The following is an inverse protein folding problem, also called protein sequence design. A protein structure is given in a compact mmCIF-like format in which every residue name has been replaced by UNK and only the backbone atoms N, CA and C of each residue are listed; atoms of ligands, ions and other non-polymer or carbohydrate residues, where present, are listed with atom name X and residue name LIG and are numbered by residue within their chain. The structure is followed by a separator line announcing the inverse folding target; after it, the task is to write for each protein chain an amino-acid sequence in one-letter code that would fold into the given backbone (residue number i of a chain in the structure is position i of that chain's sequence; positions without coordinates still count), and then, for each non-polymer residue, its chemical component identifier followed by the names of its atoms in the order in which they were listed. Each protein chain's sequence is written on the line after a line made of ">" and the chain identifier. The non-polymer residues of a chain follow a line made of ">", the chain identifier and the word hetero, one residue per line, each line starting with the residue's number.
data_IF_070792271369
#
_entry.id   IF_070792271369
#
_cell.length_a   1.000
_cell.length_b   1.000
_cell.length_c   1.000
_cell.angle_alpha   90.00
_cell.angle_beta   90.00
_cell.angle_gamma   90.00
#
_symmetry.space_group_name_H-M   'P 1'
#
loop_
_entity.id
_entity.type
_entity.pdbx_description
1 polymer ?
#
# COMPACT_ATOMS: atom_id res chain seq x y z
N UNK A 1 -5.97 -1.93 -17.58
CA UNK A 1 -6.32 -3.38 -18.14
C UNK A 1 -4.89 -4.15 -17.68
N UNK A 2 -5.46 -5.46 -17.27
CA UNK A 2 -4.50 -6.53 -16.86
C UNK A 2 -3.70 -7.39 -18.09
N UNK A 3 -2.50 -7.36 -18.08
CA UNK A 3 -2.04 -8.73 -19.06
C UNK A 3 -1.23 -9.81 -17.92
N UNK A 4 -1.55 -11.17 -17.92
CA UNK A 4 -0.90 -11.99 -16.85
C UNK A 4 -0.40 -13.21 -17.85
N UNK A 5 0.90 -13.53 -17.94
CA UNK A 5 1.50 -15.01 -18.81
C UNK A 5 1.87 -15.82 -17.75
N UNK A 6 1.74 -16.82 -17.72
CA UNK A 6 2.55 -18.03 -17.31
C UNK A 6 3.89 -17.63 -17.10
N UNK A 7 4.78 -17.74 -16.75
CA UNK A 7 6.51 -17.63 -16.91
C UNK A 7 7.00 -16.03 -16.88
N UNK A 8 5.81 -15.20 -17.68
CA UNK A 8 6.36 -13.73 -17.44
C UNK A 8 7.44 -12.82 -16.97
N UNK A 9 7.97 -13.54 -15.29
CA UNK A 9 8.90 -13.46 -14.79
C UNK A 9 10.37 -13.38 -15.77
N UNK A 10 10.55 -14.17 -16.65
CA UNK A 10 11.10 -14.89 -17.52
C UNK A 10 11.22 -14.76 -19.03
N UNK A 11 10.28 -14.99 -19.50
CA UNK A 11 10.02 -14.54 -20.67
C UNK A 11 8.40 -13.31 -20.89
N UNK A 12 9.12 -12.10 -20.90
CA UNK A 12 8.07 -10.86 -21.61
C UNK A 12 7.63 -10.57 -22.46
N UNK A 13 7.61 -11.19 -23.85
CA UNK A 13 7.61 -10.95 -24.84
C UNK A 13 6.11 -11.54 -25.30
N UNK A 14 5.99 -11.88 -24.51
CA UNK A 14 3.99 -12.72 -25.04
C UNK A 14 3.10 -11.61 -24.38
N UNK A 15 3.58 -10.96 -23.00
CA UNK A 15 2.27 -10.19 -22.21
C UNK A 15 2.94 -9.16 -23.23
N UNK A 16 3.97 -8.85 -23.48
CA UNK A 16 4.46 -7.20 -24.37
C UNK A 16 3.99 -7.52 -25.84
N UNK A 17 3.94 -8.30 -26.54
CA UNK A 17 3.51 -8.34 -27.60
C UNK A 17 1.19 -8.81 -27.56
N UNK A 18 0.90 -9.32 -26.48
CA UNK A 18 -0.12 -8.93 -26.05
C UNK A 18 -0.71 -7.61 -25.70
N UNK A 19 0.06 -6.84 -25.42
CA UNK A 19 -0.50 -5.41 -25.27
C UNK A 19 -0.37 -4.74 -26.31
N UNK A 20 0.26 -5.07 -27.19
CA UNK A 20 1.00 -3.98 -29.02
C UNK A 20 -0.33 -4.40 -29.76
N UNK A 21 -1.07 -5.63 -29.86
CA UNK A 21 -1.89 -6.35 -30.50
C UNK A 21 -3.70 -5.49 -29.48
N UNK A 22 -3.39 -5.50 -28.39
CA UNK A 22 -4.49 -5.07 -27.83
C UNK A 22 -4.44 -3.60 -28.14
N UNK A 23 -3.42 -3.23 -27.92
CA UNK A 23 -3.33 -1.51 -28.09
C UNK A 23 -3.79 -1.16 -29.88
N UNK A 24 -3.40 -2.04 -30.73
CA UNK A 24 -3.81 -1.17 -31.77
C UNK A 24 -5.29 -1.65 -32.12
N UNK A 25 -5.93 -2.79 -31.80
CA UNK A 25 -7.13 -2.91 -31.63
C UNK A 25 -8.27 -1.74 -30.91
N UNK A 26 -7.85 -1.28 -29.62
CA UNK A 26 -8.66 -0.99 -28.51
C UNK A 26 -8.65 0.93 -28.55
N UNK A 27 -7.40 1.04 -29.28
CA UNK A 27 -7.59 3.02 -29.55
C UNK A 27 -6.10 3.44 -28.99
N UNK A 28 -6.00 4.34 -28.77
CA UNK A 28 -5.31 5.23 -28.25
C UNK A 28 -5.92 5.40 -26.68
N UNK A 29 -4.64 5.64 -25.58
CA UNK A 29 -5.93 5.88 -24.05
C UNK A 29 -5.24 4.54 -23.07
N UNK A 30 -6.00 3.47 -24.31
CA UNK A 30 -5.56 2.38 -22.88
C UNK A 30 -4.59 2.21 -22.38
N UNK A 31 -4.35 1.83 -21.54
CA UNK A 31 -3.30 1.45 -20.56
C UNK A 31 -2.99 -0.14 -20.00
N UNK A 32 -1.92 -1.05 -20.11
CA UNK A 32 -1.74 -2.10 -19.76
C UNK A 32 -0.58 -2.12 -18.71
N UNK A 33 -1.14 -2.79 -17.19
CA UNK A 33 -0.55 -3.41 -16.57
C UNK A 33 -0.29 -4.86 -16.93
N UNK A 34 1.34 -4.92 -16.91
CA UNK A 34 1.94 -6.35 -17.12
C UNK A 34 2.72 -6.90 -16.21
N UNK A 35 2.20 -8.38 -16.23
CA UNK A 35 2.43 -9.26 -14.94
C UNK A 35 4.16 -8.72 -14.40
N UNK A 36 4.51 -8.60 -15.69
CA UNK A 36 5.89 -9.08 -15.53
C UNK A 36 6.71 -7.63 -14.75
N UNK A 37 5.93 -6.37 -15.04
CA UNK A 37 6.13 -5.20 -14.19
C UNK A 37 6.28 -5.39 -12.74
N UNK A 38 5.25 -6.40 -11.75
CA UNK A 38 4.93 -6.36 -10.81
C UNK A 38 5.12 -8.05 -9.99
N UNK A 39 5.85 -7.37 -8.64
CA UNK A 39 6.10 -8.88 -8.03
C UNK A 39 7.13 -9.97 -8.47
N UNK A 40 7.18 -10.61 -7.34
CA UNK A 40 8.13 -11.63 -7.41
C UNK A 40 7.68 -13.02 -7.95
N UNK A 41 8.09 -14.12 -7.78
CA UNK A 41 7.46 -15.36 -8.37
C UNK A 41 6.57 -15.85 -8.05
N UNK A 42 5.26 -16.26 -8.31
CA UNK A 42 4.16 -16.46 -7.77
C UNK A 42 2.69 -16.41 -9.03
N UNK A 43 2.23 -17.33 -9.73
CA UNK A 43 1.42 -16.88 -10.63
C UNK A 43 0.30 -16.26 -10.12
N UNK A 44 -0.74 -16.76 -9.55
CA UNK A 44 -1.82 -16.34 -8.70
C UNK A 44 -1.59 -15.07 -8.01
N UNK A 45 -0.61 -14.91 -7.38
CA UNK A 45 -0.39 -13.64 -6.48
C UNK A 45 0.35 -12.68 -7.32
N UNK A 46 0.62 -12.87 -8.38
CA UNK A 46 1.31 -11.66 -9.59
C UNK A 46 0.32 -11.64 -10.35
N UNK A 47 -0.72 -12.64 -10.43
CA UNK A 47 -1.88 -12.00 -11.37
C UNK A 47 -3.04 -10.83 -10.65
N UNK A 48 -2.79 -11.18 -9.47
CA UNK A 48 -3.57 -10.33 -8.67
C UNK A 48 -3.04 -9.22 -7.86
N UNK A 49 -1.70 -8.84 -8.22
CA UNK A 49 -1.03 -7.73 -8.39
C UNK A 49 -1.35 -6.88 -9.40
N UNK A 50 -1.43 -7.59 -10.56
CA UNK A 50 -1.70 -6.85 -11.93
C UNK A 50 -2.85 -6.11 -11.71
N UNK A 51 -4.07 -7.21 -11.49
CA UNK A 51 -5.56 -6.62 -11.66
C UNK A 51 -5.77 -5.50 -10.73
N UNK A 52 -5.18 -5.55 -9.53
CA UNK A 52 -5.38 -4.57 -8.35
C UNK A 52 -4.60 -3.09 -9.07
N UNK A 53 -3.03 -3.63 -9.48
CA UNK A 53 -2.95 -2.37 -10.02
C UNK A 53 -3.67 -1.37 -11.52
N UNK A 54 -4.14 -2.59 -11.84
CA UNK A 54 -5.11 -1.82 -13.60
C UNK A 54 -6.25 -1.04 -12.94
N UNK A 55 -6.48 -1.70 -11.43
CA UNK A 55 -7.68 -1.36 -10.80
C UNK A 55 -7.88 -0.29 -10.51
N UNK A 56 -6.64 0.75 -9.64
CA UNK A 56 -6.31 1.66 -8.98
C UNK A 56 -5.93 2.69 -9.95
N UNK A 57 -5.50 2.87 -11.22
CA UNK A 57 -5.03 3.44 -12.09
C UNK A 57 -5.28 4.44 -12.34
N UNK A 58 -6.88 4.44 -12.79
CA UNK A 58 -7.88 5.74 -12.66
C UNK A 58 -7.75 6.63 -11.13
N UNK A 59 -8.01 6.38 -10.01
CA UNK A 59 -7.74 6.83 -8.74
C UNK A 59 -6.20 7.87 -8.62
N UNK A 60 -5.94 6.87 -9.09
CA UNK A 60 -3.95 7.38 -8.95
C UNK A 60 -3.44 8.34 -9.82
N UNK A 61 -4.34 8.64 -11.28
CA UNK A 61 -4.60 9.95 -11.89
C UNK A 61 -4.87 10.63 -11.33
N UNK A 62 -6.24 10.68 -10.93
CA UNK A 62 -6.76 11.57 -10.18
C UNK A 62 -6.18 12.12 -8.98
N UNK A 63 -5.51 11.43 -8.63
CA UNK A 63 -5.19 11.98 -7.15
C UNK A 63 -3.51 13.00 -7.50
N UNK A 64 -3.26 12.58 -8.48
CA UNK A 64 -1.78 13.11 -9.12
C UNK A 64 -1.95 14.26 -9.68
N UNK A 65 -3.48 14.32 -10.62
CA UNK A 65 -3.67 15.62 -11.11
C UNK A 65 -4.36 16.43 -9.76
N UNK A 66 -4.88 16.26 -9.05
CA UNK A 66 -5.66 17.00 -7.99
C UNK A 66 -4.24 17.84 -6.84
N UNK A 67 -3.51 16.45 -6.62
CA UNK A 67 -2.26 17.26 -6.29
C UNK A 67 -1.17 18.25 -7.00
N UNK A 68 -0.47 18.01 -7.97
CA UNK A 68 -0.61 18.90 -9.47
C UNK A 68 -1.53 20.39 -9.26
N UNK A 69 -2.88 20.20 -9.31
CA UNK A 69 -2.81 21.29 -9.55
C UNK A 69 -2.94 22.65 -8.58
N UNK A 70 -3.36 21.77 -7.30
CA UNK A 70 -3.10 22.44 -5.87
C UNK A 70 -1.90 22.81 -5.95
N UNK A 71 -0.84 22.41 -5.97
CA UNK A 71 0.53 23.28 -6.22
C UNK A 71 0.89 24.32 -6.71
N UNK A 72 0.10 24.03 -8.30
CA UNK A 72 0.11 25.06 -9.02
C UNK A 72 -0.93 26.58 -8.82
N UNK A 73 -1.92 26.05 -7.99
CA UNK A 73 -2.75 27.20 -7.27
C UNK A 73 -1.69 27.85 -6.45
N UNK A 74 -1.06 27.78 -5.53
CA UNK A 74 -0.60 28.64 -4.57
C UNK A 74 1.05 28.82 -5.21
N UNK A 75 1.31 28.60 -6.64
CA UNK A 75 2.06 28.71 -7.87
C UNK A 75 3.29 28.08 -7.05
N UNK A 76 3.57 27.14 -6.97
CA UNK A 76 4.81 25.73 -6.60
C UNK A 76 5.09 25.10 -7.84
N UNK A 77 6.46 25.44 -8.05
CA UNK A 77 6.81 24.72 -9.64
C UNK A 77 7.47 23.70 -9.60
N UNK A 78 7.70 23.22 -7.94
CA UNK A 78 8.55 22.69 -7.63
C UNK A 78 8.41 20.64 -8.07
N UNK A 79 9.44 19.97 -8.04
CA UNK A 79 8.79 18.69 -8.71
C UNK A 79 8.49 17.85 -7.40
N UNK A 80 7.29 17.04 -7.16
CA UNK A 80 6.78 16.51 -6.12
C UNK A 80 6.58 14.91 -6.35
N UNK A 81 6.91 14.23 -5.51
CA UNK A 81 7.03 12.98 -5.23
C UNK A 81 6.14 12.56 -4.10
N UNK A 82 6.01 11.39 -4.39
CA UNK A 82 5.28 10.29 -3.70
C UNK A 82 6.03 9.16 -3.08
N UNK A 83 5.51 8.88 -1.63
CA UNK A 83 6.01 7.69 -0.81
C UNK A 83 5.58 6.39 -1.37
N UNK A 84 6.77 5.48 -1.37
CA UNK A 84 6.56 4.01 -1.65
C UNK A 84 6.29 3.33 -0.26
N UNK A 85 6.07 2.34 -0.55
CA UNK A 85 5.53 0.96 0.72
C UNK A 85 6.97 0.81 1.35
N UNK A 86 8.00 1.41 0.13
CA UNK A 86 9.90 0.65 0.92
C UNK A 86 9.99 1.55 1.68
N UNK A 87 9.21 3.16 1.92
CA UNK A 87 10.17 4.12 2.47
C UNK A 87 10.74 4.92 1.76
N UNK A 88 10.90 4.87 0.64
CA UNK A 88 12.14 5.83 -0.71
C UNK A 88 10.33 6.27 -1.16
N UNK A 89 11.36 7.21 -2.13
CA UNK A 89 10.51 8.53 -2.79
C UNK A 89 9.82 7.66 -4.20
N UNK A 90 8.91 8.21 -5.22
CA UNK A 90 8.88 8.15 -6.49
C UNK A 90 7.96 8.91 -7.25
N UNK A 91 8.86 8.85 -8.37
CA UNK A 91 8.07 10.02 -9.25
C UNK A 91 6.65 10.03 -9.59
N UNK A 92 5.52 11.10 -10.04
CA UNK A 92 4.73 11.08 -9.79
C UNK A 92 3.96 9.97 -11.47
N UNK A 93 4.78 10.25 -12.22
CA UNK A 93 4.84 9.06 -13.74
C UNK A 93 4.54 7.79 -13.59
N UNK A 94 5.42 7.39 -12.23
CA UNK A 94 5.81 6.00 -12.28
C UNK A 94 4.89 5.41 -10.70
N UNK A 95 4.12 6.72 -10.10
CA UNK A 95 2.72 6.60 -8.98
C UNK A 95 1.48 6.14 -10.15
N UNK A 96 1.40 6.87 -10.90
CA UNK A 96 0.18 6.83 -12.23
C UNK A 96 0.50 5.43 -12.62
N UNK A 97 1.72 5.20 -13.12
CA UNK A 97 2.08 3.44 -13.69
C UNK A 97 1.88 2.52 -12.68
N UNK A 98 1.81 2.68 -11.38
CA UNK A 98 2.14 1.94 -10.29
C UNK A 98 1.45 2.00 -8.91
N UNK A 99 0.55 2.68 -8.73
CA UNK A 99 -0.15 3.39 -7.55
C UNK A 99 -0.19 1.94 -6.81
N UNK A 100 -0.17 0.61 -6.75
CA UNK A 100 0.59 -0.14 -5.69
C UNK A 100 1.91 -0.25 -5.22
N UNK A 101 2.54 0.61 -6.00
CA UNK A 101 3.65 0.89 -4.47
C UNK A 101 3.66 2.23 -4.05
N UNK A 102 2.47 2.46 -3.30
CA UNK A 102 2.02 3.56 -2.87
C UNK A 102 0.97 3.73 -1.76
N UNK A 103 0.09 1.86 -2.11
CA UNK A 103 -1.06 2.36 -1.04
C UNK A 103 -0.46 1.74 0.34
N UNK A 104 0.47 1.34 0.93
CA UNK A 104 0.52 1.50 2.33
C UNK A 104 2.15 2.31 2.92
N UNK A 105 2.29 3.56 2.22
CA UNK A 105 3.01 4.71 2.30
C UNK A 105 2.87 5.30 3.52
N UNK A 106 1.88 5.10 4.45
CA UNK A 106 1.43 5.90 5.72
C UNK A 106 2.43 5.30 6.95
N UNK A 107 2.41 4.11 7.31
CA UNK A 107 3.52 3.50 8.23
C UNK A 107 5.04 3.71 8.23
N UNK A 108 4.97 3.36 6.22
CA UNK A 108 6.48 3.83 5.89
C UNK A 108 6.93 5.16 6.18
N UNK A 109 6.30 5.95 5.92
CA UNK A 109 6.77 7.45 6.21
C UNK A 109 6.54 7.67 7.51
N UNK A 110 5.89 7.55 8.64
CA UNK A 110 6.24 7.27 10.13
C UNK A 110 7.69 6.48 10.44
N UNK A 111 7.92 5.13 10.06
CA UNK A 111 9.16 4.44 10.21
C UNK A 111 10.21 5.35 9.80
N UNK A 112 9.87 6.23 8.59
CA UNK A 112 11.46 6.88 8.27
C UNK A 112 11.48 8.00 8.74
N UNK A 113 10.50 8.69 9.33
CA UNK A 113 10.88 9.81 10.35
C UNK A 113 11.13 9.49 11.38
N UNK A 114 10.52 8.41 11.94
CA UNK A 114 10.93 7.50 13.44
C UNK A 114 12.44 7.43 13.39
N UNK A 115 13.40 6.63 12.34
CA UNK A 115 14.62 6.19 12.18
C UNK A 115 15.63 8.02 11.49
N UNK A 116 14.80 8.77 11.07
CA UNK A 116 15.64 10.17 11.14
C UNK A 116 15.79 10.78 12.19
N UNK A 117 14.98 11.01 13.16
CA UNK A 117 14.71 11.68 14.25
C UNK A 117 15.54 10.96 15.80
N UNK A 118 15.30 9.74 15.55
CA UNK A 118 16.19 8.57 16.81
C UNK A 118 17.66 8.26 16.35
N UNK A 119 17.93 8.72 15.58
CA UNK A 119 19.30 8.21 14.66
C UNK A 119 19.25 6.66 14.64
N UNK A 120 18.37 5.88 14.93
CA UNK A 120 18.62 4.31 15.24
C UNK A 120 18.08 3.82 13.64
N UNK A 121 18.69 3.08 13.29
CA UNK A 121 18.80 1.79 11.77
C UNK A 121 17.85 0.87 11.95
N UNK A 122 18.39 0.36 13.23
CA UNK A 122 17.25 -1.34 13.56
C UNK A 122 17.12 -1.02 14.71
N UNK A 123 15.45 -0.79 15.21
CA UNK A 123 14.35 -0.93 15.84
C UNK A 123 13.42 -1.20 15.34
N UNK A 124 12.38 -0.94 16.52
CA UNK A 124 10.50 -1.53 16.01
C UNK A 124 10.20 0.10 16.55
N UNK A 125 9.27 0.71 15.45
CA UNK A 125 8.39 1.82 15.71
C UNK A 125 6.79 1.41 15.83
N UNK A 126 6.69 2.08 16.35
CA UNK A 126 5.15 1.92 17.40
C UNK A 126 4.72 3.13 17.00
N UNK A 127 3.68 3.20 16.01
CA UNK A 127 3.13 4.31 15.08
C UNK A 127 1.34 4.48 16.18
N UNK A 128 1.28 4.98 16.85
CA UNK A 128 0.14 5.34 17.56
C UNK A 128 -0.83 6.32 16.94
N UNK A 129 -1.72 5.87 16.30
CA UNK A 129 -2.76 6.76 16.20
C UNK A 129 -4.13 7.26 16.30
N UNK A 130 -5.39 7.75 16.19
CA UNK A 130 -6.47 7.98 16.94
C UNK A 130 -7.36 6.54 17.15
N UNK A 131 -6.86 5.82 16.09
CA UNK A 131 -7.57 4.25 16.27
C UNK A 131 -6.88 3.20 15.97
N UNK A 132 -5.62 2.82 15.23
CA UNK A 132 -4.90 2.21 15.36
C UNK A 132 -3.10 2.71 15.79
N UNK A 133 -2.47 1.40 16.05
CA UNK A 133 -1.69 1.76 16.56
C UNK A 133 -0.80 0.52 15.38
N UNK A 134 -0.07 1.17 14.27
CA UNK A 134 0.88 0.35 13.74
C UNK A 134 2.30 0.22 14.23
N UNK A 135 2.69 -1.25 13.96
CA UNK A 135 3.89 -1.94 14.53
C UNK A 135 4.34 -2.30 13.20
N UNK A 136 6.09 -1.75 13.15
CA UNK A 136 6.90 -2.14 12.28
C UNK A 136 8.10 -2.34 12.85
N UNK A 137 9.13 -2.52 11.82
CA UNK A 137 10.57 -2.91 12.44
C UNK A 137 10.86 -2.40 10.81
N UNK A 138 12.41 -1.34 11.73
CA UNK A 138 13.02 -1.01 10.68
C UNK A 138 14.60 -1.64 10.57
N UNK A 139 15.59 -1.70 9.32
CA UNK A 139 16.46 -2.31 9.25
C UNK A 139 16.98 -1.83 8.41
N UNK A 140 18.46 -1.08 9.29
CA UNK A 140 19.18 -0.13 8.37
C UNK A 140 18.79 1.19 7.99
N UNK A 141 17.74 1.75 8.92
CA UNK A 141 16.87 3.13 8.64
C UNK A 141 15.73 2.73 7.53
N UNK A 142 15.32 1.62 7.38
CA UNK A 142 14.03 1.44 6.32
C UNK A 142 13.30 0.46 6.63
N UNK A 143 12.21 0.67 6.32
CA UNK A 143 10.96 -0.50 6.69
C UNK A 143 11.40 -2.06 6.50
N UNK A 144 11.12 -2.75 7.06
CA UNK A 144 11.69 -4.43 6.94
C UNK A 144 10.41 -4.77 6.27
N UNK A 145 10.68 -5.13 4.59
CA UNK A 145 9.70 -5.54 3.93
C UNK A 145 9.00 -7.20 4.35
N UNK A 146 7.70 -7.54 4.12
CA UNK A 146 7.23 -8.71 4.71
C UNK A 146 7.83 -9.70 3.94
N UNK A 147 8.35 -10.80 3.83
CA UNK A 147 8.69 -12.17 3.83
C UNK A 147 7.81 -13.44 3.28
N UNK A 148 7.67 -12.61 2.14
CA UNK A 148 6.77 -13.30 0.81
C UNK A 148 5.48 -12.63 0.39
N UNK A 149 4.50 -13.27 0.02
CA UNK A 149 3.26 -12.67 -0.15
C UNK A 149 2.25 -12.45 1.09
N UNK A 150 1.47 -11.51 0.61
CA UNK A 150 1.13 -10.05 1.55
C UNK A 150 -0.37 -10.24 0.93
N UNK A 151 -1.42 -9.66 1.91
CA UNK A 151 -2.85 -9.44 1.67
C UNK A 151 -2.96 -8.32 1.79
N UNK A 152 -3.74 -7.89 0.39
CA UNK A 152 -4.09 -6.35 0.37
C UNK A 152 -5.14 -6.44 -0.01
N UNK A 153 -6.76 -6.04 1.01
CA UNK A 153 -8.13 -6.10 0.68
C UNK A 153 -8.34 -7.44 0.65
N UNK A 154 -7.92 -8.40 1.33
CA UNK A 154 -8.96 -9.83 1.36
C UNK A 154 -7.89 -10.76 0.20
N UNK A 155 -6.97 -9.79 -0.89
CA UNK A 155 -6.37 -10.58 -2.19
C UNK A 155 -4.83 -10.91 -1.81
N UNK A 156 -4.51 -12.03 -1.78
CA UNK A 156 -2.73 -12.50 -1.62
C UNK A 156 -2.29 -12.11 -2.88
N UNK A 157 -0.90 -11.30 -2.87
CA UNK A 157 -0.28 -10.64 -3.49
C UNK A 157 1.14 -10.55 -3.61
N UNK A 158 1.95 -10.04 -4.18
CA UNK A 158 3.49 -10.01 -4.34
C UNK A 158 3.75 -9.17 -4.06
N UNK A 159 3.11 -7.98 -4.04
CA UNK A 159 3.64 -6.79 -3.43
C UNK A 159 4.95 -6.44 -2.74
N UNK A 160 6.13 -5.48 -2.83
CA UNK A 160 6.82 -5.06 -1.90
C UNK A 160 6.01 -4.74 -0.96
N UNK A 161 5.39 -4.56 0.42
CA UNK A 161 5.03 -3.94 1.24
C UNK A 161 5.52 -4.21 2.90
N UNK A 162 5.41 -2.79 3.43
CA UNK A 162 6.48 -2.98 4.91
C UNK A 162 5.32 -4.27 5.72
N UNK A 163 6.47 -4.81 6.69
CA UNK A 163 5.74 -5.77 7.34
C UNK A 163 5.56 -4.84 9.08
N UNK A 164 3.89 -4.89 8.51
CA UNK A 164 3.20 -4.00 9.56
C UNK A 164 1.94 -5.14 10.56
N UNK A 165 2.72 -5.25 11.72
CA UNK A 165 1.13 -5.56 12.84
C UNK A 165 -0.06 -4.21 12.67
N UNK A 166 -0.74 -3.68 12.19
CA UNK A 166 -1.75 -2.88 12.84
C UNK A 166 -2.91 -3.34 14.09
N UNK A 167 -3.27 -2.62 14.88
CA UNK A 167 -3.72 -2.98 16.12
C UNK A 167 -4.82 -2.53 16.16
N UNK A 168 -5.72 -2.52 16.92
CA UNK A 168 -7.06 -1.76 16.18
C UNK A 168 -7.32 -1.13 18.07
N UNK A 169 -6.14 -0.64 18.85
CA UNK A 169 -5.55 0.28 19.70
C UNK A 169 -5.28 1.64 19.18
N UNK A 170 -5.79 3.02 19.47
CA UNK A 170 -5.46 4.36 19.46
C UNK A 170 -5.57 5.56 20.61
N UNK A 171 -5.21 6.15 20.48
CA UNK A 171 -5.32 7.39 21.58
C UNK A 171 -6.89 7.59 21.83
N UNK A 172 -7.36 7.11 20.38
CA UNK A 172 -9.27 7.65 21.08
C UNK A 172 -10.13 6.48 20.67
N UNK A 173 -8.96 4.74 21.78
CA UNK A 173 -9.71 3.78 22.03
C UNK A 173 -10.33 4.13 23.38
N UNK A 174 -11.72 3.70 23.22
CA UNK A 174 -12.39 3.59 24.89
C UNK A 174 -11.68 2.35 25.61
N UNK A 175 -11.64 2.26 26.96
CA UNK A 175 -11.19 1.07 27.77
C UNK A 175 -12.14 1.32 28.82
N UNK A 176 -12.89 -0.12 29.15
CA UNK A 176 -14.10 -0.41 29.56
C UNK A 176 -13.26 -0.82 31.32
N UNK A 177 -13.85 -1.14 31.86
CA UNK A 177 -13.60 -1.07 33.87
C UNK A 177 -12.96 -2.42 33.75
N UNK A 178 -13.13 -3.34 32.85
CA UNK A 178 -12.14 -4.69 32.82
C UNK A 178 -11.50 -4.37 31.80
N UNK A 179 -11.05 -3.43 31.25
CA UNK A 179 -9.84 -3.30 30.06
C UNK A 179 -10.04 -3.97 28.79
N UNK A 180 -11.65 -3.98 28.30
CA UNK A 180 -11.70 -3.89 26.60
C UNK A 180 -12.00 -3.00 26.52
N UNK A 181 -10.68 -2.64 25.11
CA UNK A 181 -10.64 -1.79 23.98
C UNK A 181 -11.64 -1.59 22.59
N UNK A 182 -12.40 -0.87 21.97
CA UNK A 182 -12.64 -0.53 21.85
C UNK A 182 -12.67 0.63 20.88
N UNK A 183 -13.02 1.02 19.12
CA UNK A 183 -12.90 2.12 18.80
C UNK A 183 -14.11 3.14 19.27
N UNK A 184 -13.65 4.28 19.35
CA UNK A 184 -14.44 5.65 19.49
C UNK A 184 -16.17 5.43 18.93
N UNK A 185 -16.95 4.65 19.57
CA UNK A 185 -18.32 4.72 18.75
C UNK A 185 -18.78 3.19 18.78
N UNK A 186 -18.10 2.39 18.75
CA UNK A 186 -18.37 0.92 19.37
C UNK A 186 -18.18 0.02 20.57
N UNK A 187 -18.18 0.72 21.88
CA UNK A 187 -18.61 -0.34 23.25
C UNK A 187 -19.23 -0.68 23.13
N UNK A 188 -19.82 -1.66 23.27
CA UNK A 188 -21.14 -2.25 23.65
C UNK A 188 -21.71 -1.72 24.55
N UNK A 189 -23.35 -1.22 24.63
CA UNK A 189 -23.58 -0.50 26.13
C UNK A 189 -24.18 -1.26 26.65
N UNK A 190 -22.98 -1.24 28.06
CA UNK A 190 -22.98 -1.87 29.43
C UNK A 190 -24.05 -2.71 29.24
N UNK A 191 -24.06 -4.24 28.62
CA UNK A 191 -25.12 -5.25 29.52
C UNK A 191 -24.49 -5.95 30.49
N UNK A 192 -25.25 -5.00 31.50
CA UNK A 192 -25.37 -5.68 32.86
C UNK A 192 -26.22 -7.06 32.74
N UNK A 193 -25.39 -8.06 33.10
CA UNK A 193 -26.00 -9.42 33.59
C UNK A 193 -26.21 -10.53 32.82
N UNK A 194 -25.18 -11.47 33.13
CA UNK A 194 -25.27 -13.45 33.26
C UNK A 194 -25.01 -13.49 31.73
N UNK A 195 -24.42 -14.47 31.32
CA UNK A 195 -24.21 -15.67 30.58
C UNK A 195 -23.64 -16.24 29.59
N UNK A 196 -22.22 -16.61 30.28
CA UNK A 196 -21.37 -17.56 29.68
C UNK A 196 -22.03 -18.70 28.90
N UNK A 197 -21.18 -18.99 27.24
CA UNK A 197 -20.93 -20.23 26.99
C UNK A 197 -19.62 -19.98 25.63
N UNK A 198 -18.74 -20.54 25.81
CA UNK A 198 -17.84 -21.10 24.33
C UNK A 198 -17.85 -20.07 23.20
#
# INVERSE_FOLDING_TARGET
>A
MAISSGFSPVAEEDERRAAEILGAELGPGVHFSLSRELGRIGQLARENATIINAALRDLATAIVESFAKSLAEVSLTAPFFLSQNDGTLMDVDLARAYPVATFASGPTNSMRGAAFLSGLGDCAVVDVGGTTADVGVLAGGFPREAAGESEAAGTRTNFLIPDVLSLGIGGGSLVSADGETAPLGRLPAHRGGAGRRW
#
